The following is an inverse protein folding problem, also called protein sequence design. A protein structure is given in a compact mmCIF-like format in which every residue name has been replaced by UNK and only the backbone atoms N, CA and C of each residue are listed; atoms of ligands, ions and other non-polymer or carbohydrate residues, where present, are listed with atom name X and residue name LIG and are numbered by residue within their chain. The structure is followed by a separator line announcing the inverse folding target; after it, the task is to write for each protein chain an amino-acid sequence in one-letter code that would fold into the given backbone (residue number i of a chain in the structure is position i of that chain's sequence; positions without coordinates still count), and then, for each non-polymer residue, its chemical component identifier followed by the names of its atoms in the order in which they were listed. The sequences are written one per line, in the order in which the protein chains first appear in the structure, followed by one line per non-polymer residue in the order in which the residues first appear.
data_IF_145329487466
#
_entry.id   IF_145329487466
#
_cell.length_a   1.000
_cell.length_b   1.000
_cell.length_c   1.000
_cell.angle_alpha   90.00
_cell.angle_beta   90.00
_cell.angle_gamma   90.00
#
_symmetry.space_group_name_H-M   'P 1'
#
loop_
_entity.id
_entity.type
_entity.pdbx_description
1 polymer ?
#
# COMPACT_ATOMS: atom_id res chain seq x y z
N UNK A 1 21.97 -76.68 -44.13
CA UNK A 1 23.67 -76.51 -43.68
C UNK A 1 23.59 -75.24 -42.99
N UNK A 2 23.81 -75.49 -41.72
CA UNK A 2 23.90 -74.09 -40.69
C UNK A 2 24.62 -73.42 -40.88
N UNK A 3 24.76 -71.93 -40.98
CA UNK A 3 25.42 -70.93 -40.54
C UNK A 3 24.94 -69.86 -39.62
N UNK A 4 25.76 -70.36 -38.50
CA UNK A 4 25.80 -69.13 -36.84
C UNK A 4 26.27 -68.41 -37.44
N UNK A 5 25.53 -66.81 -37.26
CA UNK A 5 26.21 -65.79 -37.14
C UNK A 5 26.07 -65.27 -36.10
N UNK A 6 26.87 -64.25 -34.80
CA UNK A 6 27.28 -64.23 -33.54
C UNK A 6 26.67 -62.63 -33.65
N UNK A 7 25.52 -62.28 -32.82
CA UNK A 7 25.11 -60.96 -32.52
C UNK A 7 26.14 -60.17 -31.70
N UNK A 8 26.55 -58.72 -32.16
CA UNK A 8 26.76 -58.05 -30.95
C UNK A 8 25.87 -57.45 -30.09
N UNK A 9 26.32 -57.65 -28.82
CA UNK A 9 26.26 -57.45 -27.85
C UNK A 9 26.40 -55.69 -27.80
N UNK A 10 25.16 -54.96 -28.27
CA UNK A 10 25.08 -53.63 -28.09
C UNK A 10 24.75 -53.15 -26.68
N UNK A 11 26.04 -52.76 -25.59
CA UNK A 11 25.54 -51.95 -24.58
C UNK A 11 24.85 -50.84 -24.73
N UNK A 12 23.64 -50.68 -24.50
CA UNK A 12 22.80 -49.43 -24.01
C UNK A 12 23.21 -48.92 -23.14
N UNK A 13 24.25 -48.24 -22.69
CA UNK A 13 24.21 -46.86 -21.57
C UNK A 13 23.20 -46.00 -21.37
N UNK A 14 22.46 -46.77 -21.02
CA UNK A 14 21.23 -45.81 -20.66
C UNK A 14 21.62 -44.93 -19.77
N UNK A 15 21.52 -43.54 -20.25
CA UNK A 15 21.95 -42.00 -19.34
C UNK A 15 20.21 -41.78 -18.85
N UNK A 16 20.55 -42.17 -17.86
CA UNK A 16 19.17 -41.95 -16.47
C UNK A 16 18.97 -40.07 -16.40
N UNK A 17 18.43 -39.68 -16.96
CA UNK A 17 17.78 -38.58 -17.25
C UNK A 17 16.90 -37.70 -15.99
N UNK A 18 17.68 -38.09 -15.00
CA UNK A 18 16.60 -37.83 -13.18
C UNK A 18 16.16 -36.53 -13.39
N UNK A 19 14.80 -36.46 -14.16
CA UNK A 19 13.89 -35.35 -13.79
C UNK A 19 13.88 -35.16 -12.10
N UNK A 20 14.28 -34.24 -11.46
CA UNK A 20 13.78 -34.30 -10.56
C UNK A 20 12.48 -33.45 -9.94
N UNK A 21 11.93 -33.39 -9.15
CA UNK A 21 10.73 -32.67 -9.08
C UNK A 21 10.89 -31.20 -9.07
N UNK A 22 10.73 -30.18 -9.80
CA UNK A 22 10.32 -28.90 -10.09
C UNK A 22 9.92 -28.57 -8.73
N UNK A 23 10.28 -27.59 -7.68
CA UNK A 23 10.34 -27.54 -6.52
C UNK A 23 9.04 -25.86 -7.01
N UNK A 24 8.13 -25.98 -7.50
CA UNK A 24 7.54 -25.03 -7.55
C UNK A 24 7.21 -24.21 -6.21
N UNK A 25 7.86 -23.22 -6.46
CA UNK A 25 7.90 -22.29 -5.31
C UNK A 25 6.74 -20.91 -5.98
N UNK A 26 5.79 -21.34 -4.46
CA UNK A 26 4.18 -19.92 -4.29
C UNK A 26 5.01 -19.16 -4.00
N UNK A 27 4.86 -18.42 -4.78
CA UNK A 27 5.05 -16.50 -4.29
C UNK A 27 4.47 -16.75 -3.19
N UNK A 28 5.07 -16.14 -1.90
CA UNK A 28 4.88 -15.87 -0.41
C UNK A 28 3.72 -15.05 -0.41
N UNK A 29 2.80 -15.60 0.23
CA UNK A 29 1.51 -14.36 0.35
C UNK A 29 2.15 -12.91 0.28
N UNK A 30 2.80 -12.50 0.75
CA UNK A 30 3.75 -11.02 0.70
C UNK A 30 3.18 -10.41 -0.24
N UNK A 31 2.90 -10.97 -1.58
CA UNK A 31 2.55 -10.31 -3.19
C UNK A 31 1.47 -10.08 -3.32
N UNK A 32 0.49 -10.36 -2.37
CA UNK A 32 -1.03 -9.79 -2.68
C UNK A 32 -1.33 -9.19 -2.00
N UNK A 33 -0.63 -8.71 -0.80
CA UNK A 33 -0.80 -7.35 0.16
C UNK A 33 -0.19 -5.79 -0.12
N UNK A 34 0.06 -5.97 -1.44
CA UNK A 34 0.38 -4.32 -1.70
C UNK A 34 0.22 -4.25 -3.59
N UNK A 35 0.19 -3.44 -3.78
CA UNK A 35 -0.16 -2.70 -5.22
C UNK A 35 1.15 -1.14 -5.45
N UNK A 36 2.24 -1.72 -6.44
CA UNK A 36 3.28 -0.74 -5.87
C UNK A 36 2.28 1.05 -6.50
N UNK A 37 1.24 0.41 -7.36
CA UNK A 37 0.49 1.71 -8.36
C UNK A 37 1.20 2.05 -9.37
N UNK A 38 1.12 3.28 -9.95
CA UNK A 38 0.05 4.07 -9.51
C UNK A 38 -1.45 3.57 -9.89
N UNK A 39 -2.50 4.35 -8.33
CA UNK A 39 -3.50 3.90 -8.59
C UNK A 39 -4.44 5.10 -8.50
N UNK A 40 -5.40 5.38 -9.53
CA UNK A 40 -5.87 7.15 -10.12
C UNK A 40 -7.09 6.76 -8.91
N UNK A 41 -7.49 7.68 -8.41
CA UNK A 41 -8.23 7.26 -6.92
C UNK A 41 -9.21 9.08 -7.23
N UNK A 42 -10.16 8.94 -6.98
CA UNK A 42 -11.64 10.09 -6.55
C UNK A 42 -11.76 10.35 -5.44
N UNK A 43 -11.34 11.76 -4.62
CA UNK A 43 -11.40 11.79 -3.27
C UNK A 43 -13.12 12.17 -2.92
N UNK A 44 -13.35 11.20 -2.15
CA UNK A 44 -15.32 11.16 -1.71
C UNK A 44 -15.26 12.02 -0.45
N UNK A 45 -14.40 12.34 0.29
CA UNK A 45 -14.47 13.00 1.75
C UNK A 45 -12.85 12.79 2.43
N UNK A 46 -12.64 13.61 2.98
CA UNK A 46 -11.57 14.01 4.39
C UNK A 46 -12.28 13.43 5.23
N UNK A 47 -11.74 12.15 5.88
CA UNK A 47 -11.50 11.87 7.41
C UNK A 47 -10.76 12.81 8.62
N UNK A 48 -9.99 12.80 8.40
CA UNK A 48 -8.79 13.30 9.36
C UNK A 48 -7.83 13.57 8.75
N UNK A 49 -6.81 14.51 9.28
CA UNK A 49 -5.62 15.08 8.55
C UNK A 49 -4.66 14.13 8.00
N UNK A 50 -4.96 13.49 8.04
CA UNK A 50 -4.01 11.90 7.29
C UNK A 50 -4.51 10.98 6.86
N UNK A 51 -5.89 10.90 6.99
CA UNK A 51 -7.14 9.72 6.56
C UNK A 51 -8.12 10.65 5.62
N UNK A 52 -8.27 9.57 4.23
CA UNK A 52 -9.46 10.54 3.63
C UNK A 52 -9.97 8.74 3.14
N UNK A 53 -11.60 9.20 2.79
CA UNK A 53 -12.03 8.15 1.72
C UNK A 53 -12.20 8.26 0.28
N UNK A 54 -11.33 7.43 -0.97
CA UNK A 54 -11.69 7.59 -2.08
C UNK A 54 -12.51 6.60 -2.42
N UNK A 55 -12.61 6.68 -3.91
CA UNK A 55 -12.82 5.64 -5.24
C UNK A 55 -11.87 5.21 -5.51
N UNK A 56 -11.10 4.00 -5.26
CA UNK A 56 -9.86 4.25 -5.80
C UNK A 56 -10.56 3.16 -7.34
N UNK A 57 -9.06 2.97 -8.24
CA UNK A 57 -9.61 2.41 -9.78
C UNK A 57 -8.23 1.51 -10.32
N UNK A 58 -8.43 0.45 -9.00
CA UNK A 58 -6.91 -0.70 -9.66
C UNK A 58 -6.91 -1.02 -11.01
N UNK A 59 -8.18 -1.07 -11.32
CA UNK A 59 -8.03 -1.93 -13.05
C UNK A 59 -9.25 -1.28 -13.64
N UNK A 60 -9.21 -1.32 -15.10
CA UNK A 60 -10.43 -0.87 -15.76
C UNK A 60 -11.64 -1.29 -14.92
N UNK A 61 -12.78 -0.44 -15.06
CA UNK A 61 -14.29 -1.00 -14.66
C UNK A 61 -14.57 -1.11 -13.60
N UNK A 62 -13.37 -1.23 -12.79
CA UNK A 62 -13.19 -1.22 -11.35
C UNK A 62 -13.27 0.14 -10.24
N UNK A 63 -14.26 0.37 -9.79
CA UNK A 63 -14.05 1.14 -8.44
C UNK A 63 -14.20 0.20 -7.35
N UNK A 64 -13.19 0.55 -6.16
CA UNK A 64 -13.02 0.36 -4.57
C UNK A 64 -13.26 1.63 -3.71
N UNK A 65 -14.03 1.31 -2.76
CA UNK A 65 -14.06 2.73 -2.08
C UNK A 65 -13.43 1.89 -0.79
N UNK A 66 -12.27 2.97 -0.65
CA UNK A 66 -11.45 2.61 0.80
C UNK A 66 -11.07 3.87 1.27
N UNK A 67 -10.89 3.75 2.83
CA UNK A 67 -10.24 4.67 3.70
C UNK A 67 -8.74 4.65 3.21
N UNK A 68 -8.13 5.41 3.09
CA UNK A 68 -6.59 5.70 3.10
C UNK A 68 -5.81 6.33 4.07
N UNK A 69 -4.91 5.94 4.45
CA UNK A 69 -3.93 6.55 5.53
C UNK A 69 -2.78 7.03 4.95
N UNK A 70 -2.81 8.26 5.04
CA UNK A 70 -1.16 8.31 4.59
C UNK A 70 -0.10 8.12 4.99
N UNK A 71 0.99 7.45 4.25
CA UNK A 71 2.19 7.27 4.67
C UNK A 71 3.28 7.93 5.67
N UNK A 72 3.71 7.44 6.11
CA UNK A 72 4.95 8.56 6.94
C UNK A 72 4.75 9.79 7.54
N UNK A 73 3.12 9.73 8.04
CA UNK A 73 3.15 10.66 8.74
C UNK A 73 1.76 10.50 9.70
N UNK A 74 1.50 11.27 10.82
CA UNK A 74 0.36 11.04 11.98
C UNK A 74 0.26 12.63 12.05
N UNK A 75 -1.08 12.87 12.51
CA UNK A 75 -1.81 13.99 12.78
C UNK A 75 -2.63 13.69 14.03
N UNK A 76 -2.88 15.42 14.55
CA UNK A 76 -3.74 15.15 15.52
C UNK A 76 -4.77 14.17 15.53
N UNK A 77 -5.80 13.54 16.91
CA UNK A 77 -6.63 12.72 16.78
C UNK A 77 -8.16 13.96 17.11
N UNK A 78 -8.65 14.07 16.44
CA UNK A 78 -10.36 14.44 16.46
C UNK A 78 -10.80 14.19 17.75
N UNK A 79 -10.65 13.04 18.18
CA UNK A 79 -11.58 11.90 19.15
C UNK A 79 -10.82 12.70 20.54
N UNK A 80 -9.93 13.63 20.42
CA UNK A 80 -8.80 13.70 22.04
C UNK A 80 -9.67 14.37 22.57
N UNK A 81 -9.52 14.21 23.86
CA UNK A 81 -9.82 14.66 25.65
C UNK A 81 -9.58 16.00 25.31
N UNK A 82 -8.66 16.47 24.70
CA UNK A 82 -7.81 17.64 25.17
C UNK A 82 -8.36 18.70 24.03
N UNK A 83 -8.66 19.51 24.06
CA UNK A 83 -9.51 20.85 23.24
C UNK A 83 -8.81 21.48 22.46
N UNK A 84 -7.10 21.41 23.13
CA UNK A 84 -6.15 22.12 21.74
C UNK A 84 -5.87 21.11 20.75
N UNK A 85 -5.50 19.44 21.35
CA UNK A 85 -5.44 18.43 20.38
C UNK A 85 -6.77 18.77 19.18
N UNK A 86 -7.58 18.44 19.67
CA UNK A 86 -9.03 18.55 19.04
C UNK A 86 -9.29 19.89 18.00
N UNK A 87 -8.61 20.88 17.97
CA UNK A 87 -8.38 22.45 17.53
C UNK A 87 -7.45 22.07 16.27
N UNK A 88 -6.16 21.52 16.78
CA UNK A 88 -5.25 20.83 16.05
C UNK A 88 -5.53 20.09 15.09
N UNK A 89 -6.61 19.14 15.32
CA UNK A 89 -6.69 18.14 14.29
C UNK A 89 -7.75 18.89 13.33
N UNK A 90 -8.33 19.60 13.63
CA UNK A 90 -9.49 20.46 12.76
C UNK A 90 -8.61 21.01 11.90
N UNK A 91 -7.54 21.99 12.18
CA UNK A 91 -6.61 21.93 11.51
C UNK A 91 -5.64 21.40 10.70
N UNK A 92 -5.39 20.75 10.77
CA UNK A 92 -4.47 19.62 9.58
C UNK A 92 -5.64 18.97 8.76
N UNK A 93 -7.20 18.79 9.18
CA UNK A 93 -7.78 18.54 8.05
C UNK A 93 -8.26 19.15 7.11
N UNK A 94 -8.52 20.55 7.68
CA UNK A 94 -8.86 21.50 6.78
C UNK A 94 -7.36 21.84 5.59
N UNK A 95 -6.42 22.12 5.78
CA UNK A 95 -5.05 21.58 5.67
C UNK A 95 -5.07 20.90 4.52
N UNK A 96 -5.07 19.35 4.93
CA UNK A 96 -5.28 18.09 3.74
C UNK A 96 -6.27 18.27 2.40
N UNK A 97 -7.87 19.18 3.03
CA UNK A 97 -8.79 19.62 2.28
C UNK A 97 -8.16 20.59 1.42
N UNK A 98 -7.57 21.50 1.45
CA UNK A 98 -6.71 22.68 1.17
C UNK A 98 -5.95 22.23 0.02
N UNK A 99 -5.09 20.94 0.09
CA UNK A 99 -3.93 20.51 -0.48
C UNK A 99 -4.61 19.57 -1.60
N UNK A 100 -5.40 18.88 -1.50
CA UNK A 100 -6.33 18.37 -2.26
C UNK A 100 -7.40 19.09 -3.24
N UNK A 101 -8.06 20.20 -2.79
CA UNK A 101 -8.67 21.17 -3.62
C UNK A 101 -8.53 21.05 -5.16
N UNK A 102 -9.09 21.14 -5.97
CA UNK A 102 -8.80 21.63 -7.34
C UNK A 102 -8.65 20.20 -7.97
N UNK A 103 -8.18 19.20 -7.23
CA UNK A 103 -7.65 17.98 -7.88
C UNK A 103 -9.10 17.07 -8.03
N UNK A 104 -9.52 16.58 -9.06
CA UNK A 104 -10.32 15.76 -9.67
C UNK A 104 -10.15 13.97 -9.25
N UNK A 105 -9.10 13.38 -9.59
CA UNK A 105 -8.47 12.73 -9.05
C UNK A 105 -6.96 13.06 -8.10
N UNK A 106 -6.56 11.67 -7.64
CA UNK A 106 -5.32 11.62 -7.23
C UNK A 106 -4.78 10.14 -7.20
N UNK A 107 -3.20 10.16 -7.37
CA UNK A 107 -2.36 9.19 -7.22
C UNK A 107 -2.21 8.50 -6.00
N UNK A 108 -2.57 7.08 -6.04
CA UNK A 108 -1.90 6.14 -5.02
C UNK A 108 -0.94 5.52 -5.29
N UNK A 109 0.40 5.39 -4.51
CA UNK A 109 1.63 4.43 -4.54
C UNK A 109 1.75 3.70 -3.16
N UNK A 110 2.53 2.91 -3.88
CA UNK A 110 2.68 2.17 -2.26
C UNK A 110 1.23 1.42 -1.78
N UNK A 111 0.48 1.15 -2.13
CA UNK A 111 -0.80 0.75 -1.26
C UNK A 111 -0.73 -0.55 -0.38
N UNK A 112 -1.11 -0.46 0.50
CA UNK A 112 -0.66 -1.98 1.36
C UNK A 112 -2.10 -2.03 2.11
N UNK A 113 -2.24 -3.11 2.44
CA UNK A 113 -3.02 -3.15 3.70
C UNK A 113 -3.09 -2.17 5.21
N UNK A 114 -3.84 -1.89 5.41
CA UNK A 114 -3.63 -1.03 6.59
C UNK A 114 -3.93 -2.12 7.78
N UNK A 115 -4.14 -1.86 9.06
CA UNK A 115 -4.17 -2.80 10.54
C UNK A 115 -5.41 -3.28 10.42
N UNK A 116 -6.76 -2.36 9.82
CA UNK A 116 -8.14 -2.66 10.36
C UNK A 116 -8.63 -2.78 8.36
N UNK A 117 -9.55 -3.49 8.72
CA UNK A 117 -10.54 -4.19 7.51
C UNK A 117 -10.41 -2.57 6.76
N UNK A 118 -10.81 -2.65 5.32
CA UNK A 118 -11.24 -1.34 5.11
C UNK A 118 -10.18 -0.35 4.69
N UNK A 119 -9.52 -0.31 5.38
CA UNK A 119 -7.94 0.54 5.77
C UNK A 119 -7.33 0.26 4.45
N UNK A 120 -6.27 1.14 3.63
CA UNK A 120 -4.85 0.80 3.53
C UNK A 120 -4.19 1.68 3.59
N UNK A 121 -3.04 1.60 3.49
CA UNK A 121 -1.87 2.42 3.93
C UNK A 121 -0.84 2.96 2.36
N UNK A 122 -1.37 4.51 1.82
CA UNK A 122 -0.47 4.44 0.47
C UNK A 122 0.68 6.14 1.04
N UNK A 123 1.24 6.05 -0.01
CA UNK A 123 1.76 7.21 -0.43
C UNK A 123 0.60 7.68 -1.28
N UNK A 124 0.53 9.46 -1.20
CA UNK A 124 -0.39 10.31 -2.11
C UNK A 124 0.04 11.19 -2.98
N UNK A 125 -0.18 11.26 -4.06
CA UNK A 125 -0.02 13.01 -4.65
C UNK A 125 -1.05 13.05 -5.45
N UNK A 126 -1.15 14.49 -5.22
CA UNK A 126 -1.71 15.20 -5.89
C UNK A 126 -1.54 16.00 -7.29
N UNK A 127 -1.90 15.98 -8.22
CA UNK A 127 -0.51 15.98 -9.77
C UNK A 127 0.58 15.90 -9.03
N UNK A 128 1.85 16.88 -9.19
CA UNK A 128 3.05 16.82 -8.55
C UNK A 128 3.16 16.86 -7.36
N UNK A 129 2.05 17.05 -6.43
CA UNK A 129 2.72 17.61 -4.84
C UNK A 129 2.36 16.41 -4.46
N UNK A 130 3.46 15.41 -3.74
CA UNK A 130 3.28 14.59 -2.61
C UNK A 130 2.64 15.24 -1.55
N UNK A 131 1.70 14.75 -0.87
CA UNK A 131 0.16 15.07 0.20
C UNK A 131 1.19 14.93 1.54
N UNK A 132 2.07 13.71 1.73
CA UNK A 132 2.56 13.34 3.22
C UNK A 132 3.45 14.23 3.56
N UNK A 133 4.11 14.89 2.40
CA UNK A 133 5.33 15.82 2.50
C UNK A 133 4.89 17.28 2.67
N UNK A 134 4.02 17.76 1.67
CA UNK A 134 3.20 18.78 1.98
C UNK A 134 2.43 19.33 3.32
N UNK A 135 2.01 18.52 3.75
CA UNK A 135 1.26 18.11 5.52
C UNK A 135 2.60 18.53 6.02
N UNK A 136 3.63 17.62 6.29
CA UNK A 136 4.85 17.82 6.97
C UNK A 136 5.31 19.22 7.12
N UNK A 137 5.37 19.77 5.82
CA UNK A 137 5.81 21.30 5.74
C UNK A 137 4.80 22.30 6.22
N UNK A 138 3.24 22.07 6.25
CA UNK A 138 3.10 23.13 7.08
C UNK A 138 2.98 23.25 8.69
N UNK A 139 3.77 21.81 9.21
CA UNK A 139 3.53 21.86 11.06
C UNK A 139 2.69 20.93 11.40
N UNK A 140 1.25 20.75 10.65
CA UNK A 140 0.48 20.28 11.12
C UNK A 140 0.25 18.54 10.84
N UNK A 141 1.42 18.03 10.42
CA UNK A 141 1.59 16.57 10.74
C UNK A 141 2.84 16.28 11.29
N UNK A 142 3.16 15.32 11.62
CA UNK A 142 4.73 14.57 12.46
C UNK A 142 4.53 13.37 11.52
N UNK A 143 6.37 13.52 11.26
CA UNK A 143 6.95 12.05 11.12
C UNK A 143 6.38 10.73 11.51
N UNK A 144 6.16 9.80 10.97
CA UNK A 144 5.49 8.88 11.59
C UNK A 144 5.98 7.35 11.14
N UNK A 145 6.52 6.59 11.22
CA UNK A 145 6.87 5.49 10.78
C UNK A 145 6.76 3.82 11.54
N UNK A 146 5.44 3.78 12.14
CA UNK A 146 4.59 3.04 12.63
C UNK A 146 4.74 3.15 14.07
N UNK A 147 4.33 1.77 14.75
CA UNK A 147 4.70 1.95 16.88
C UNK A 147 3.32 2.84 16.99
N UNK A 148 4.28 2.94 18.62
CA UNK A 148 2.89 3.67 19.57
C UNK A 148 3.33 5.23 18.92
N UNK A 149 1.90 5.24 18.65
CA UNK A 149 1.46 7.23 18.71
C UNK A 149 1.83 7.98 19.95
N UNK A 150 2.53 9.19 19.39
CA UNK A 150 3.01 10.17 20.65
C UNK A 150 1.56 10.64 20.90
N UNK A 151 1.28 10.06 22.45
CA UNK A 151 0.17 10.60 23.10
C UNK A 151 0.88 12.52 23.71
N UNK A 152 0.24 13.56 23.26
CA UNK A 152 1.05 14.92 24.32
C UNK A 152 0.14 14.93 25.10
N UNK A 153 0.42 15.13 26.03
CA UNK A 153 -0.31 15.82 27.46
C UNK A 153 -0.98 16.84 27.15
N UNK A 154 -2.30 16.58 27.93
CA UNK A 154 -3.36 18.11 27.76
C UNK A 154 -2.81 18.68 28.70
N UNK A 155 -2.08 20.01 28.36
CA UNK A 155 -1.64 21.79 28.58
C UNK A 155 -3.11 21.92 29.84
N UNK A 156 -2.95 21.93 30.68
CA UNK A 156 -4.28 22.19 32.19
C UNK A 156 -4.42 23.39 31.94
#
# INVERSE_FOLDING_TARGET
MCGDSPIPFVFFLSLGLTCGPAKTTYATDSQWRSIAGPVTAQIIRIIDGDTLEVDAHPWPGHAVRVSVRLRGIDTPERRSRCAGQRAAAQLARNELERLVTGFSTVELINVSGGKYYGCVLADMKAGKRDIASAMLASGLARPYQGGKRHKPECAG
#
